data_IF_342411512895
#
_entry.id   IF_342411512895
#
_cell.length_a   1.000
_cell.length_b   1.000
_cell.length_c   1.000
_cell.angle_alpha   90.00
_cell.angle_beta   90.00
_cell.angle_gamma   90.00
#
_symmetry.space_group_name_H-M   'P 1'
#
loop_
_entity.id
_entity.type
_entity.pdbx_description
1 polymer ?
#
# COMPACT_ATOMS: atom_id res chain seq x y z
N UNK A 1 -3.69 -3.11 -21.19
CA UNK A 1 -3.63 -1.59 -20.70
C UNK A 1 -4.76 -2.10 -19.39
N UNK A 2 -5.13 -1.23 -18.19
CA UNK A 2 -5.98 -2.10 -17.19
C UNK A 2 -6.69 -0.74 -16.50
N UNK A 3 -7.70 -1.34 -16.54
CA UNK A 3 -8.70 -0.45 -15.83
C UNK A 3 -9.23 -0.97 -14.48
N UNK A 4 -8.98 0.21 -13.59
CA UNK A 4 -9.34 -0.04 -12.08
C UNK A 4 -10.65 0.61 -11.43
N UNK A 5 -12.01 -0.13 -11.14
CA UNK A 5 -12.94 0.96 -10.38
C UNK A 5 -12.96 0.37 -9.49
N UNK A 6 -13.34 1.66 -9.05
CA UNK A 6 -14.08 1.47 -7.31
C UNK A 6 -14.87 0.79 -6.94
N UNK A 7 -14.92 -0.24 -5.78
CA UNK A 7 -15.86 -0.70 -5.66
C UNK A 7 -15.82 -2.52 -6.37
N UNK A 8 -15.77 -2.22 -7.61
CA UNK A 8 -15.37 -3.95 -8.18
C UNK A 8 -14.93 -4.45 -7.39
N UNK A 9 -14.54 -6.14 -7.80
CA UNK A 9 -14.31 -7.59 -7.33
C UNK A 9 -13.01 -7.14 -8.13
N UNK A 10 -11.70 -7.46 -7.17
CA UNK A 10 -10.39 -7.25 -8.08
C UNK A 10 -9.77 -8.63 -8.42
N UNK A 11 -10.70 -9.46 -7.92
CA UNK A 11 -10.08 -10.69 -8.23
C UNK A 11 -9.36 -11.63 -7.15
N UNK A 12 -8.47 -12.92 -7.67
CA UNK A 12 -7.71 -13.42 -6.81
C UNK A 12 -6.12 -12.46 -6.61
N UNK A 13 -6.15 -12.05 -5.14
CA UNK A 13 -4.68 -11.81 -4.44
C UNK A 13 -3.86 -13.44 -3.86
N UNK A 14 -2.88 -12.66 -4.26
CA UNK A 14 -1.68 -13.53 -3.31
C UNK A 14 -1.15 -13.31 -2.20
N UNK A 15 -0.89 -13.89 -1.27
CA UNK A 15 -0.60 -13.90 0.41
C UNK A 15 1.25 -12.45 -0.29
N UNK A 16 1.27 -11.53 0.63
CA UNK A 16 2.18 -10.80 0.67
C UNK A 16 2.71 -10.39 2.23
N UNK A 17 3.37 -11.29 3.06
CA UNK A 17 3.70 -11.60 3.73
C UNK A 17 4.74 -9.93 3.99
N UNK A 18 4.57 -9.76 5.58
CA UNK A 18 5.61 -8.28 6.18
C UNK A 18 6.77 -8.52 6.03
N UNK A 19 7.36 -9.32 4.99
CA UNK A 19 8.85 -9.77 5.51
C UNK A 19 9.93 -9.47 4.69
N UNK A 20 9.42 -7.91 3.74
CA UNK A 20 10.85 -7.70 3.21
C UNK A 20 11.97 -6.65 4.16
N UNK A 21 13.05 -6.95 4.31
CA UNK A 21 13.62 -6.33 5.63
C UNK A 21 13.65 -4.82 5.43
N UNK A 22 13.48 -4.51 3.78
CA UNK A 22 14.24 -2.66 3.59
C UNK A 22 13.03 -2.01 4.13
N UNK A 23 11.51 -2.50 4.29
CA UNK A 23 10.61 -2.48 4.67
C UNK A 23 10.43 -1.69 6.32
N UNK A 24 10.86 -3.13 7.03
CA UNK A 24 11.29 -2.81 8.28
C UNK A 24 9.60 -3.23 9.18
N UNK A 25 8.89 -3.81 8.99
CA UNK A 25 7.71 -4.14 8.95
C UNK A 25 7.40 -3.68 10.68
N UNK A 26 6.71 -3.30 11.33
CA UNK A 26 5.96 -3.67 12.95
C UNK A 26 4.53 -3.81 12.91
N UNK A 27 4.26 -4.51 13.63
CA UNK A 27 3.00 -4.77 13.65
C UNK A 27 2.58 -4.15 15.19
N UNK A 28 1.92 -2.91 14.98
CA UNK A 28 1.62 -2.01 16.76
C UNK A 28 -0.13 -2.75 17.65
N UNK A 29 -0.94 -3.27 16.84
CA UNK A 29 -2.04 -3.43 16.78
C UNK A 29 -2.71 -4.38 16.43
N UNK A 30 -3.63 -5.46 16.42
CA UNK A 30 -3.91 -6.42 15.77
C UNK A 30 -3.44 -7.61 14.66
N UNK A 31 -3.64 -8.04 13.97
CA UNK A 31 -3.10 -8.78 12.74
C UNK A 31 -3.22 -8.65 11.51
N UNK A 32 -3.07 -7.05 10.99
CA UNK A 32 -3.22 -6.84 9.60
C UNK A 32 -2.58 -8.40 8.63
N UNK A 33 -3.15 -8.42 7.73
CA UNK A 33 -2.91 -9.46 6.86
C UNK A 33 -2.70 -9.06 5.34
N UNK A 34 -1.62 -8.90 4.65
CA UNK A 34 -1.46 -8.19 3.60
C UNK A 34 -1.42 -9.37 2.22
N UNK A 35 -2.09 -8.92 1.11
CA UNK A 35 -2.59 -9.40 -0.03
C UNK A 35 -2.12 -8.46 -1.29
N UNK A 36 -2.27 -9.37 -2.86
CA UNK A 36 -1.86 -8.77 -3.55
C UNK A 36 -1.41 -9.28 -5.06
N UNK A 37 -1.21 -8.43 -6.37
CA UNK A 37 -1.21 -8.77 -7.75
C UNK A 37 -0.06 -7.66 -8.18
N UNK A 38 0.74 -7.81 -8.63
CA UNK A 38 1.33 -7.30 -9.65
C UNK A 38 1.14 -7.39 -10.99
N UNK A 39 0.71 -5.97 -11.79
CA UNK A 39 -0.35 -6.17 -12.90
C UNK A 39 0.69 -5.78 -14.02
N UNK A 40 1.73 -4.50 -13.77
CA UNK A 40 2.58 -4.60 -14.88
C UNK A 40 4.47 -4.56 -14.18
N UNK A 41 5.25 -4.80 -14.51
CA UNK A 41 6.42 -4.36 -13.52
C UNK A 41 6.69 -5.24 -12.61
N UNK A 42 7.69 -4.51 -11.54
CA UNK A 42 7.51 -5.53 -10.64
C UNK A 42 9.03 -5.85 -10.32
N UNK A 43 9.53 -7.15 -9.76
CA UNK A 43 10.98 -7.50 -9.90
C UNK A 43 11.73 -7.28 -10.88
N UNK A 44 13.01 -6.62 -10.81
CA UNK A 44 13.61 -6.36 -12.00
C UNK A 44 13.15 -5.06 -12.76
N UNK A 45 12.37 -4.27 -12.46
CA UNK A 45 11.71 -2.63 -13.23
C UNK A 45 11.91 -1.82 -12.61
N UNK A 46 12.21 -0.74 -12.57
CA UNK A 46 11.81 0.72 -11.87
C UNK A 46 10.63 0.76 -11.29
N UNK A 47 9.35 0.62 -12.51
CA UNK A 47 8.29 0.73 -11.91
C UNK A 47 7.57 -0.42 -11.72
N UNK A 48 6.50 -0.56 -10.95
CA UNK A 48 5.48 -1.30 -10.46
C UNK A 48 3.82 -1.08 -10.11
N UNK A 49 2.71 -1.73 -10.92
CA UNK A 49 1.40 -1.43 -10.72
C UNK A 49 0.49 -2.52 -10.25
N UNK A 50 -0.39 -2.46 -9.61
CA UNK A 50 -1.25 -3.40 -9.28
C UNK A 50 -2.29 -3.16 -8.06
N UNK A 51 -2.69 -4.45 -7.54
CA UNK A 51 -3.69 -4.16 -6.26
C UNK A 51 -2.72 -4.94 -4.75
N UNK A 52 -3.06 -3.66 -3.77
CA UNK A 52 -2.95 -4.43 -2.44
C UNK A 52 -4.13 -4.20 -1.87
N UNK A 53 -4.17 -5.07 -1.16
CA UNK A 53 -5.71 -5.80 0.14
C UNK A 53 -4.63 -5.88 1.57
N UNK A 54 -5.28 -4.87 2.77
CA UNK A 54 -4.94 -5.05 3.87
C UNK A 54 -5.67 -5.03 5.00
N UNK A 55 -5.80 -6.35 5.50
CA UNK A 55 -7.28 -5.97 6.75
C UNK A 55 -6.46 -5.46 7.62
N UNK A 56 -8.05 -5.23 8.75
CA UNK A 56 -7.60 -4.36 9.82
C UNK A 56 -6.68 -4.63 10.68
N UNK A 57 -5.95 -3.63 11.29
CA UNK A 57 -5.19 -3.41 12.37
C UNK A 57 -4.16 -2.39 11.86
N UNK A 58 -2.97 -1.95 12.59
CA UNK A 58 -1.82 -0.96 12.77
C UNK A 58 -0.44 -1.84 12.34
N UNK A 59 0.44 -0.99 11.39
CA UNK A 59 1.55 -1.44 11.34
C UNK A 59 2.22 -0.15 10.67
N UNK A 60 3.77 -0.39 10.91
CA UNK A 60 4.59 0.59 10.66
C UNK A 60 5.39 0.16 9.84
N UNK A 61 5.56 0.97 8.71
CA UNK A 61 6.95 0.30 7.46
C UNK A 61 7.78 1.42 6.91
N UNK A 62 8.56 1.11 6.38
CA UNK A 62 9.28 2.16 5.41
C UNK A 62 8.64 1.86 3.91
N UNK A 63 8.29 2.83 3.08
CA UNK A 63 7.61 2.72 1.86
C UNK A 63 9.44 2.78 1.23
N UNK A 64 9.27 1.70 0.59
CA UNK A 64 9.68 1.56 -1.15
C UNK A 64 9.54 2.12 -2.42
N UNK A 65 10.35 3.10 -3.01
CA UNK A 65 9.91 3.44 -3.69
C UNK A 65 9.15 4.66 -3.58
N UNK A 66 8.79 5.29 -4.38
CA UNK A 66 7.83 6.82 -4.88
C UNK A 66 6.44 5.80 -5.12
N UNK A 67 5.14 6.20 -4.28
CA UNK A 67 4.20 5.36 -4.50
C UNK A 67 2.91 6.40 -4.50
N UNK A 68 2.00 6.43 -5.84
CA UNK A 68 0.52 7.32 -6.04
C UNK A 68 -0.35 5.74 -6.05
N UNK A 69 -1.37 5.97 -4.89
CA UNK A 69 -2.31 4.89 -4.56
C UNK A 69 -3.52 5.69 -4.75
N UNK A 70 -4.65 5.25 -5.12
CA UNK A 70 -6.03 5.29 -5.08
C UNK A 70 -6.34 4.05 -4.27
N UNK A 71 -7.74 4.51 -3.09
CA UNK A 71 -8.22 3.21 -2.48
C UNK A 71 -9.34 3.18 -3.46
N UNK A 72 -9.48 2.03 -3.61
CA UNK A 72 -10.52 1.31 -4.22
C UNK A 72 -11.73 1.17 -3.30
N UNK A 73 -11.76 0.36 -1.64
CA UNK A 73 -12.67 -0.07 -1.10
C UNK A 73 -11.96 0.22 0.37
N UNK A 74 -12.74 0.12 1.50
CA UNK A 74 -12.24 0.33 2.72
C UNK A 74 -11.98 1.65 3.39
N UNK A 75 -11.22 1.96 4.13
CA UNK A 75 -11.10 3.10 4.87
C UNK A 75 -9.54 2.56 5.90
N UNK A 76 -8.58 3.74 5.64
CA UNK A 76 -7.73 3.60 6.63
C UNK A 76 -6.96 5.06 6.89
N UNK A 77 -6.22 5.31 7.57
CA UNK A 77 -5.57 6.70 7.79
C UNK A 77 -3.87 6.17 7.51
N UNK A 78 -3.15 7.14 7.16
CA UNK A 78 -1.59 7.20 6.94
C UNK A 78 -1.09 8.30 7.55
N UNK A 79 -0.33 8.18 8.01
CA UNK A 79 0.53 9.01 9.32
C UNK A 79 1.94 8.79 9.08
N UNK A 80 2.44 10.16 8.72
CA UNK A 80 4.13 10.22 8.25
C UNK A 80 4.61 10.11 9.98
N UNK A 81 5.56 9.33 9.74
CA UNK A 81 6.25 9.21 11.27
C UNK A 81 7.16 10.26 11.59
N UNK A 82 7.60 10.69 10.69
CA UNK A 82 8.84 11.88 10.72
C UNK A 82 8.00 13.15 11.41
N UNK A 83 6.95 13.58 9.98
CA UNK A 83 6.42 14.76 10.27
C UNK A 83 4.76 14.96 11.01
N UNK A 84 4.55 13.91 11.44
CA UNK A 84 3.37 13.64 11.81
C UNK A 84 2.07 14.17 11.21
N UNK A 85 2.32 14.42 9.68
CA UNK A 85 0.74 14.35 8.76
C UNK A 85 0.32 13.37 8.43
N UNK A 86 -1.32 13.33 9.02
CA UNK A 86 -1.96 12.73 8.91
C UNK A 86 -3.47 12.76 7.48
N UNK A 87 -3.54 11.37 6.85
CA UNK A 87 -4.45 11.53 6.20
C UNK A 87 -5.42 10.95 6.14
N UNK A 88 -6.50 11.17 6.15
CA UNK A 88 -8.08 10.25 5.74
C UNK A 88 -7.81 9.65 5.08
N UNK A 89 -7.95 8.34 4.60
CA UNK A 89 -8.41 7.90 3.26
C UNK A 89 -9.22 6.96 2.93
N UNK A 90 -10.04 7.37 2.02
CA UNK A 90 -11.62 6.81 1.63
C UNK A 90 -11.46 6.42 0.45
N UNK A 91 -12.74 5.64 0.19
CA UNK A 91 -12.56 5.04 -1.57
C UNK A 91 -12.78 6.14 -2.47
N UNK A 92 -11.76 6.48 -3.38
CA UNK A 92 -11.87 7.14 -4.37
C UNK A 92 -10.71 8.09 -4.12
N UNK A 93 -9.99 8.48 -2.77
CA UNK A 93 -9.10 9.17 -2.99
C UNK A 93 -7.96 8.57 -3.26
N UNK A 94 -6.92 9.26 -3.46
CA UNK A 94 -5.00 9.48 -3.94
C UNK A 94 -4.20 10.15 -2.99
N UNK A 95 -3.49 9.22 -2.85
CA UNK A 95 -2.18 9.77 -1.94
C UNK A 95 -1.31 9.59 -2.36
N UNK A 96 -0.20 10.34 -2.61
CA UNK A 96 1.51 10.36 -2.84
C UNK A 96 2.01 10.13 -1.73
N UNK A 97 2.96 8.98 -1.51
CA UNK A 97 4.42 8.63 -0.91
C UNK A 97 5.54 8.81 -1.21
N UNK A 98 6.13 9.50 -0.56
CA UNK A 98 7.76 9.32 -0.93
C UNK A 98 8.74 8.02 -0.67
N UNK A 99 9.20 7.52 -1.59
CA UNK A 99 10.63 6.52 -1.32
C UNK A 99 11.31 6.98 -0.30
N UNK A 100 11.38 6.08 0.66
CA UNK A 100 12.07 6.25 1.95
C UNK A 100 11.01 6.65 3.52
N UNK A 101 10.06 6.91 3.14
CA UNK A 101 9.18 7.55 4.25
C UNK A 101 8.66 6.24 4.94
N UNK A 102 8.77 6.94 6.46
CA UNK A 102 8.93 5.60 7.51
C UNK A 102 6.99 6.29 7.55
N UNK A 103 6.12 5.16 7.97
CA UNK A 103 4.31 5.91 8.16
C UNK A 103 3.79 5.08 8.32
N UNK A 104 2.98 5.05 9.44
CA UNK A 104 1.82 4.43 9.97
C UNK A 104 0.85 4.09 9.16
N UNK A 105 0.34 2.60 9.27
CA UNK A 105 -0.71 2.53 7.99
C UNK A 105 -1.55 2.01 9.01
N UNK A 106 -2.73 2.68 9.17
CA UNK A 106 -3.76 2.14 10.72
C UNK A 106 -5.32 2.17 9.85
N UNK A 107 -5.35 0.52 9.45
CA UNK A 107 -6.50 -0.28 8.48
C UNK A 107 -7.54 0.01 9.44
N UNK A 108 -8.39 0.71 9.35
CA UNK A 108 -9.96 1.34 9.85
C UNK A 108 -10.72 -0.18 9.56
N UNK A 109 -10.83 -0.51 8.17
CA UNK A 109 -11.69 -1.26 7.84
C UNK A 109 -10.75 -2.22 6.61
N UNK A 110 -11.26 -3.36 6.42
CA UNK A 110 -10.14 -3.78 5.07
C UNK A 110 -10.23 -2.77 3.79
N UNK A 111 -8.67 -2.74 3.78
CA UNK A 111 -8.71 -1.52 2.53
C UNK A 111 -7.83 -2.49 1.14
N UNK A 112 -8.21 -1.98 -0.04
CA UNK A 112 -7.92 -2.36 -1.18
C UNK A 112 -7.45 -1.18 -1.93
N UNK A 113 -6.31 -0.94 -2.40
CA UNK A 113 -5.59 0.23 -3.41
C UNK A 113 -5.04 -0.71 -4.69
N UNK A 114 -5.18 0.22 -5.77
CA UNK A 114 -4.68 0.31 -6.90
C UNK A 114 -3.45 1.24 -6.39
N UNK A 115 -2.01 0.52 -6.81
CA UNK A 115 -0.99 1.33 -6.86
C UNK A 115 0.14 1.48 -7.94
N UNK A 116 0.81 2.35 -7.98
CA UNK A 116 1.43 2.82 -9.12
C UNK A 116 2.95 3.21 -8.25
N UNK A 117 4.00 1.88 -8.53
CA UNK A 117 5.61 2.93 -7.67
C UNK A 117 6.33 2.95 -8.86
N UNK A 118 7.20 3.93 -8.13
CA UNK A 118 8.72 4.11 -9.09
C UNK A 118 9.70 3.94 -8.14
N UNK A 119 10.91 3.21 -8.45
CA UNK A 119 12.21 3.02 -7.83
C UNK A 119 13.26 2.78 -8.93
N UNK A 120 14.51 4.58 -8.67
CA UNK A 120 15.18 4.43 -9.55
C UNK A 120 16.23 3.21 -9.97
N UNK A 121 16.74 2.52 -8.28
CA UNK A 121 17.19 1.37 -8.61
C UNK A 121 16.58 -0.33 -8.53
N UNK A 122 15.23 -0.04 -9.06
CA UNK A 122 14.60 -1.12 -9.18
C UNK A 122 13.91 -1.60 -7.89
N UNK A 123 12.65 -2.33 -8.37
CA UNK A 123 12.33 -3.15 -7.29
C UNK A 123 12.50 -4.77 -7.12
#
# INVERSE_FOLDING_TARGET
MFKYTQGSDVGELEDWPFDNPLSNYQIKEGSPRASGRIDAGGPGHTTRTGIWRCTKGVFECTEQGDELMTILSGRCRLIDSDSGEIHELNAGDTLFVHDGSRVTWDIIEDVTKVFFGHKGDGF
#
